data_IF_931001281477
#
_entry.id   IF_931001281477
#
_cell.length_a   1.000
_cell.length_b   1.000
_cell.length_c   1.000
_cell.angle_alpha   90.00
_cell.angle_beta   90.00
_cell.angle_gamma   90.00
#
_symmetry.space_group_name_H-M   'P 1'
#
loop_
_entity.id
_entity.type
_entity.pdbx_description
1 polymer ?
#
# COMPACT_ATOMS: atom_id res chain seq x y z
N UNK A 1 5.69 32.96 -2.79
CA UNK A 1 4.12 33.73 -2.73
C UNK A 1 4.22 34.10 -3.84
N UNK A 2 3.21 34.17 -5.15
CA UNK A 2 3.07 35.38 -5.51
C UNK A 2 2.66 34.66 -7.68
N UNK A 3 1.33 34.02 -7.36
CA UNK A 3 0.01 34.86 -7.54
C UNK A 3 -0.01 34.79 -9.64
N UNK A 4 -0.93 34.08 -9.89
CA UNK A 4 -1.75 33.96 -10.98
C UNK A 4 -2.20 35.43 -11.49
N UNK A 5 -2.28 36.27 -12.27
CA UNK A 5 -3.61 37.45 -13.25
C UNK A 5 -3.53 36.68 -14.62
N UNK A 6 -4.66 36.30 -14.88
CA UNK A 6 -6.08 36.59 -14.96
C UNK A 6 -6.10 37.29 -16.57
N UNK A 7 -7.18 36.38 -17.73
CA UNK A 7 -7.81 36.94 -18.21
C UNK A 7 -8.03 38.15 -19.53
N UNK A 8 -8.49 37.78 -20.80
CA UNK A 8 -9.06 39.09 -21.63
C UNK A 8 -9.09 38.83 -22.90
N UNK A 9 -10.37 37.68 -23.80
CA UNK A 9 -11.52 37.96 -23.99
C UNK A 9 -11.25 38.19 -25.46
N UNK A 10 -12.01 37.41 -26.25
CA UNK A 10 -11.84 37.43 -27.92
C UNK A 10 -13.08 38.53 -28.64
N UNK A 11 -12.42 39.28 -28.96
CA UNK A 11 -13.43 40.30 -29.99
C UNK A 11 -12.66 40.51 -31.72
N UNK A 12 -13.47 39.67 -32.11
CA UNK A 12 -13.01 39.17 -33.73
C UNK A 12 -14.40 39.33 -34.35
N UNK A 13 -14.94 40.26 -34.63
CA UNK A 13 -16.42 39.47 -35.44
C UNK A 13 -16.78 40.82 -36.34
N UNK A 14 -15.58 41.97 -37.08
CA UNK A 14 -16.60 42.97 -37.78
C UNK A 14 -15.44 42.87 -38.83
N UNK A 15 -14.36 41.97 -39.11
CA UNK A 15 -13.16 42.19 -40.48
C UNK A 15 -13.66 41.55 -41.56
N UNK A 16 -15.06 40.83 -41.67
CA UNK A 16 -14.75 39.97 -42.85
C UNK A 16 -15.94 40.46 -44.32
N UNK A 17 -15.87 41.71 -43.99
CA UNK A 17 -16.42 43.07 -45.44
C UNK A 17 -15.59 43.32 -46.23
N UNK A 18 -14.29 43.57 -45.99
CA UNK A 18 -13.40 44.43 -46.93
C UNK A 18 -12.24 43.71 -47.73
N UNK A 19 -12.37 42.26 -47.60
CA UNK A 19 -11.38 41.38 -48.60
C UNK A 19 -11.86 40.86 -50.20
N UNK A 20 -12.88 40.99 -50.19
CA UNK A 20 -13.49 40.65 -51.36
C UNK A 20 -13.75 41.61 -52.56
N UNK A 21 -13.27 43.23 -52.46
CA UNK A 21 -13.25 44.09 -53.64
C UNK A 21 -11.52 44.17 -54.34
N UNK A 22 -10.78 44.09 -53.40
CA UNK A 22 -9.03 44.01 -54.62
C UNK A 22 -8.66 43.01 -54.85
N UNK A 23 -8.70 41.88 -55.09
CA UNK A 23 -8.00 40.93 -55.67
C UNK A 23 -9.01 40.70 -57.27
N UNK A 24 -8.08 40.98 -58.56
CA UNK A 24 -8.51 40.08 -60.03
C UNK A 24 -9.26 38.46 -59.64
N UNK A 25 -10.09 38.40 -59.94
CA UNK A 25 -10.85 36.96 -60.06
C UNK A 25 -9.83 36.12 -60.34
N UNK A 26 -8.91 36.45 -61.13
CA UNK A 26 -8.31 35.52 -62.44
C UNK A 26 -6.89 34.89 -61.99
N UNK A 27 -6.71 35.40 -60.63
CA UNK A 27 -5.22 34.94 -59.60
C UNK A 27 -5.78 34.39 -58.68
N UNK A 28 -4.42 33.51 -57.85
CA UNK A 28 -4.17 33.43 -56.72
C UNK A 28 -3.92 34.38 -55.59
N UNK A 29 -4.13 34.19 -54.52
CA UNK A 29 -4.01 35.31 -53.47
C UNK A 29 -2.05 35.43 -53.10
N UNK A 30 -1.52 33.83 -53.36
CA UNK A 30 -0.19 33.66 -53.46
C UNK A 30 0.19 34.83 -54.60
N UNK A 31 -0.57 34.88 -55.88
CA UNK A 31 0.72 35.24 -56.96
C UNK A 31 0.21 36.44 -57.22
N UNK A 32 -1.02 37.32 -56.66
CA UNK A 32 -1.68 38.51 -56.20
C UNK A 32 -0.39 39.07 -55.12
N UNK A 33 -0.13 38.54 -54.28
CA UNK A 33 0.84 39.15 -53.05
C UNK A 33 2.68 38.59 -53.25
N UNK A 34 2.41 38.49 -54.58
CA UNK A 34 4.36 37.49 -55.02
C UNK A 34 4.91 38.96 -55.58
N UNK A 35 4.30 40.40 -56.22
CA UNK A 35 4.63 41.35 -56.31
C UNK A 35 5.23 41.90 -55.35
N UNK A 36 6.18 42.85 -55.32
CA UNK A 36 6.88 43.42 -54.14
C UNK A 36 6.12 44.66 -53.70
N UNK A 37 5.11 45.66 -55.31
CA UNK A 37 4.50 46.50 -55.04
C UNK A 37 3.51 46.48 -53.98
N UNK A 38 2.56 45.23 -54.08
CA UNK A 38 1.92 44.72 -53.03
C UNK A 38 1.83 44.22 -51.89
N UNK A 39 2.98 43.93 -51.49
CA UNK A 39 3.02 43.32 -50.05
C UNK A 39 3.06 44.39 -49.02
N UNK A 40 2.75 45.43 -48.83
CA UNK A 40 2.05 46.32 -48.02
C UNK A 40 0.73 46.37 -48.32
N UNK A 41 -0.36 45.76 -49.13
CA UNK A 41 -1.71 45.42 -48.87
C UNK A 41 -1.87 44.55 -47.92
N UNK A 42 -3.45 44.62 -47.43
CA UNK A 42 -3.57 43.89 -45.67
C UNK A 42 -3.98 42.33 -45.91
N UNK A 43 -4.32 42.34 -47.39
CA UNK A 43 -4.08 41.12 -47.88
C UNK A 43 -3.10 40.26 -47.59
N UNK A 44 -1.83 40.41 -48.29
CA UNK A 44 -0.85 39.74 -48.42
C UNK A 44 -0.34 39.91 -46.99
N UNK A 45 -0.13 40.96 -46.15
CA UNK A 45 0.11 40.71 -44.74
C UNK A 45 -0.79 39.50 -44.20
N UNK A 46 -1.97 39.57 -44.38
CA UNK A 46 -2.65 38.27 -43.88
C UNK A 46 -2.80 36.92 -44.49
N UNK A 47 -2.30 36.65 -45.44
CA UNK A 47 -1.55 35.74 -46.13
C UNK A 47 -0.47 35.11 -45.66
N UNK A 48 0.56 36.28 -44.89
CA UNK A 48 1.83 35.40 -44.24
C UNK A 48 1.51 35.16 -43.17
N UNK A 49 0.50 36.03 -42.21
CA UNK A 49 0.30 35.22 -41.30
C UNK A 49 -0.39 34.04 -41.02
N UNK A 50 -1.15 33.91 -41.86
CA UNK A 50 -1.45 32.76 -41.74
C UNK A 50 -0.87 31.29 -42.22
N UNK A 51 0.18 31.43 -43.30
CA UNK A 51 1.27 30.89 -43.74
C UNK A 51 2.34 30.58 -42.42
N UNK A 52 2.62 31.77 -41.81
CA UNK A 52 3.35 31.24 -40.40
C UNK A 52 2.46 30.55 -39.51
N UNK A 53 1.45 31.30 -39.44
CA UNK A 53 0.64 30.25 -38.09
C UNK A 53 0.64 28.95 -38.61
N UNK A 54 0.44 28.60 -39.86
CA UNK A 54 0.14 27.16 -40.34
C UNK A 54 1.34 26.29 -40.39
N UNK A 55 2.34 27.15 -40.31
CA UNK A 55 3.52 26.70 -39.99
C UNK A 55 4.05 26.43 -38.38
N UNK A 56 3.82 27.18 -38.04
CA UNK A 56 3.33 27.13 -36.18
C UNK A 56 2.51 25.89 -35.65
N UNK A 57 1.56 25.63 -36.52
CA UNK A 57 0.56 24.48 -35.72
C UNK A 57 1.05 23.57 -36.43
N UNK A 58 1.77 23.17 -37.72
CA UNK A 58 2.64 21.72 -37.87
C UNK A 58 3.61 21.52 -36.84
N UNK A 59 4.38 22.48 -36.78
CA UNK A 59 5.40 22.59 -35.59
C UNK A 59 4.46 21.75 -34.41
N UNK A 60 3.48 22.28 -34.30
CA UNK A 60 3.05 22.07 -32.77
C UNK A 60 2.15 20.57 -32.77
N UNK A 61 1.63 20.39 -33.80
CA UNK A 61 1.52 18.96 -34.12
C UNK A 61 2.47 17.85 -33.86
N UNK A 62 3.58 18.34 -33.84
CA UNK A 62 4.72 17.78 -33.69
C UNK A 62 5.11 17.33 -32.14
N UNK A 63 4.91 18.40 -31.71
CA UNK A 63 4.97 18.50 -30.25
C UNK A 63 3.82 17.23 -29.35
N UNK A 64 2.56 17.59 -30.23
CA UNK A 64 1.58 16.89 -29.64
C UNK A 64 1.93 15.54 -29.50
N UNK A 65 2.25 14.80 -30.79
CA UNK A 65 2.96 13.47 -30.46
C UNK A 65 3.92 13.09 -29.06
N UNK A 66 4.91 14.05 -29.10
CA UNK A 66 6.07 14.13 -27.66
C UNK A 66 4.90 14.13 -26.43
N UNK A 67 4.01 14.70 -26.59
CA UNK A 67 3.07 15.05 -25.22
C UNK A 67 2.19 13.33 -25.20
N UNK A 68 1.71 13.08 -26.54
CA UNK A 68 1.26 11.77 -26.52
C UNK A 68 1.82 10.61 -25.91
N UNK A 69 3.45 10.37 -26.22
CA UNK A 69 4.08 10.09 -25.95
C UNK A 69 4.46 9.42 -24.49
N UNK A 70 4.72 10.87 -23.99
CA UNK A 70 4.71 10.89 -22.07
C UNK A 70 3.62 10.70 -21.80
N UNK A 71 2.28 10.92 -22.04
CA UNK A 71 1.38 10.69 -21.39
C UNK A 71 0.73 8.97 -21.35
N UNK A 72 1.53 8.26 -22.62
CA UNK A 72 1.49 6.88 -22.55
C UNK A 72 2.28 6.35 -21.97
N UNK A 73 3.94 6.41 -21.65
CA UNK A 73 4.98 6.21 -20.54
C UNK A 73 4.33 6.38 -19.10
N UNK A 74 3.83 7.81 -18.57
CA UNK A 74 3.09 7.80 -17.75
C UNK A 74 1.91 6.70 -17.03
N UNK A 75 0.99 6.66 -18.54
CA UNK A 75 -0.07 5.73 -17.71
C UNK A 75 1.00 4.21 -17.46
N UNK A 76 1.79 3.69 -18.17
CA UNK A 76 2.43 2.54 -17.90
C UNK A 76 3.36 3.01 -16.41
N UNK A 77 3.67 3.60 -16.23
CA UNK A 77 4.58 4.04 -15.34
C UNK A 77 3.52 3.63 -13.79
N UNK A 78 2.53 4.16 -13.74
CA UNK A 78 1.20 4.66 -13.08
C UNK A 78 0.52 3.14 -12.80
N UNK A 79 0.37 2.23 -13.99
CA UNK A 79 -0.06 1.05 -14.00
C UNK A 79 0.74 -0.38 -13.18
N UNK A 80 2.07 -0.12 -13.48
CA UNK A 80 3.33 -0.92 -13.02
C UNK A 80 3.42 -0.26 -11.41
N UNK A 81 3.55 0.98 -10.87
CA UNK A 81 3.38 1.06 -9.64
C UNK A 81 1.75 0.41 -9.00
N UNK A 82 1.26 1.11 -9.10
CA UNK A 82 -0.25 0.18 -9.14
C UNK A 82 -0.25 -1.43 -8.88
N UNK A 83 0.13 -1.98 -9.84
CA UNK A 83 0.50 -3.54 -9.72
C UNK A 83 1.90 -3.81 -8.09
N UNK A 84 2.80 -2.94 -8.39
CA UNK A 84 3.65 -2.99 -7.30
C UNK A 84 2.95 -2.70 -5.71
N UNK A 85 2.13 -1.87 -6.06
CA UNK A 85 1.35 -2.01 -4.05
C UNK A 85 0.37 -2.83 -4.21
N UNK A 86 -0.24 -3.29 -5.22
CA UNK A 86 -1.17 -4.44 -5.16
C UNK A 86 -0.38 -5.73 -4.28
N UNK A 87 0.84 -5.54 -4.94
CA UNK A 87 1.76 -7.34 -4.37
C UNK A 87 2.00 -7.02 -2.78
N UNK A 88 2.86 -5.56 -2.54
CA UNK A 88 3.09 -5.11 -1.33
C UNK A 88 2.03 -5.15 -0.39
N UNK A 89 0.88 -4.97 -0.90
CA UNK A 89 -0.28 -4.80 0.15
C UNK A 89 -1.12 -6.37 0.62
N UNK A 90 -0.67 -7.31 -0.82
CA UNK A 90 -1.15 -8.93 -0.50
C UNK A 90 0.00 -9.49 0.73
N UNK A 91 1.21 -9.10 0.31
CA UNK A 91 2.38 -9.47 1.09
C UNK A 91 2.15 -9.26 2.89
N UNK A 92 1.57 -7.93 3.18
CA UNK A 92 1.53 -7.25 4.30
C UNK A 92 -0.11 -7.69 4.93
N UNK A 93 -0.77 -8.35 3.86
CA UNK A 93 -2.00 -9.03 4.64
C UNK A 93 -1.89 -10.56 5.25
N UNK A 94 -1.02 -10.84 3.71
CA UNK A 94 -0.60 -12.62 4.24
C UNK A 94 0.63 -12.25 5.55
N UNK A 95 1.74 -11.43 5.76
CA UNK A 95 2.18 -11.39 7.16
C UNK A 95 1.24 -11.11 8.34
N UNK A 96 0.38 -10.14 8.58
CA UNK A 96 -0.10 -9.64 9.00
C UNK A 96 -1.42 -11.38 9.76
N UNK A 97 -1.87 -11.88 8.73
CA UNK A 97 -2.41 -13.22 8.94
C UNK A 97 -1.58 -14.10 9.92
N UNK A 98 -0.29 -14.35 9.63
CA UNK A 98 0.82 -15.27 10.04
C UNK A 98 0.72 -14.62 11.19
N UNK A 99 1.33 -13.47 11.59
CA UNK A 99 1.55 -13.17 12.83
C UNK A 99 -0.01 -13.34 13.98
N UNK A 100 -0.93 -13.18 13.39
CA UNK A 100 -2.45 -12.97 14.07
C UNK A 100 -2.41 -14.60 14.75
N UNK A 101 -2.44 -15.39 13.65
CA UNK A 101 -2.20 -17.08 14.00
C UNK A 101 -1.17 -17.50 14.94
N UNK A 102 0.29 -16.66 14.81
CA UNK A 102 1.07 -17.41 15.68
C UNK A 102 0.81 -16.55 17.32
N UNK A 103 0.25 -15.41 17.70
CA UNK A 103 -0.44 -15.02 18.57
C UNK A 103 -1.71 -15.34 19.50
N UNK A 104 -2.12 -15.94 18.32
CA UNK A 104 -3.30 -16.68 18.99
C UNK A 104 -3.59 -18.11 19.70
N UNK A 105 -4.21 -17.30 21.30
CA UNK A 105 -3.49 -18.57 22.41
C UNK A 105 -4.64 -19.79 21.87
N UNK A 106 -5.84 -19.62 21.33
CA UNK A 106 -6.19 -20.64 21.21
C UNK A 106 -5.69 -22.24 20.10
N UNK A 107 -4.51 -21.67 19.63
CA UNK A 107 -3.58 -22.60 19.27
C UNK A 107 -2.56 -23.46 20.42
N UNK A 108 -2.89 -22.96 21.63
CA UNK A 108 -2.16 -23.67 22.68
C UNK A 108 -3.32 -24.46 23.63
N UNK A 109 -3.20 -25.46 23.63
CA UNK A 109 -3.62 -26.67 24.60
C UNK A 109 -2.87 -26.23 26.39
N UNK A 110 -3.26 -25.16 26.97
CA UNK A 110 -2.87 -25.10 28.37
C UNK A 110 -3.61 -26.01 29.52
N UNK A 111 -2.37 -26.54 30.77
CA UNK A 111 -3.58 -26.87 31.59
C UNK A 111 -2.35 -26.37 32.97
N UNK A 112 -2.76 -26.66 33.74
CA UNK A 112 -2.28 -25.93 35.10
C UNK A 112 -1.96 -27.52 36.16
N UNK A 113 -0.67 -27.72 36.47
CA UNK A 113 0.06 -28.66 37.57
C UNK A 113 0.26 -28.24 38.41
N UNK A 114 -0.25 -28.65 39.65
CA UNK A 114 -0.42 -28.13 41.14
C UNK A 114 0.46 -29.16 41.32
N UNK A 115 1.84 -28.54 41.97
CA UNK A 115 2.94 -29.08 42.37
C UNK A 115 3.20 -28.72 44.02
N UNK A 116 3.12 -29.35 45.25
CA UNK A 116 3.47 -29.25 46.68
C UNK A 116 4.56 -29.58 46.68
N UNK A 117 4.78 -28.65 48.05
CA UNK A 117 5.97 -28.65 48.63
C UNK A 117 7.52 -28.65 47.50
N UNK A 118 7.48 -28.04 47.05
CA UNK A 118 8.62 -27.99 46.17
C UNK A 118 9.04 -26.28 46.27
N UNK A 119 10.83 -26.00 45.76
CA UNK A 119 11.08 -24.56 45.22
C UNK A 119 10.91 -25.00 43.41
N UNK A 120 10.77 -26.12 42.93
CA UNK A 120 11.16 -25.83 41.62
C UNK A 120 9.90 -26.54 40.86
N UNK A 121 8.95 -26.33 39.90
CA UNK A 121 7.75 -26.39 39.05
C UNK A 121 8.20 -26.88 37.71
N UNK A 122 7.89 -27.91 37.44
CA UNK A 122 8.17 -28.14 35.79
C UNK A 122 6.82 -28.52 35.16
N UNK A 123 6.71 -28.99 33.77
CA UNK A 123 5.73 -28.94 33.25
C UNK A 123 5.72 -30.46 32.84
N UNK A 124 5.02 -31.24 32.46
CA UNK A 124 4.91 -32.48 31.53
C UNK A 124 5.81 -32.70 30.51
N UNK A 125 6.20 -34.04 30.01
CA UNK A 125 6.25 -33.93 28.48
C UNK A 125 6.06 -33.55 27.74
N UNK A 126 6.49 -32.67 26.60
CA UNK A 126 5.72 -32.26 25.70
C UNK A 126 4.80 -30.54 25.74
N UNK A 127 4.66 -30.14 26.92
CA UNK A 127 4.39 -28.75 27.41
C UNK A 127 5.64 -28.04 27.70
N UNK A 128 5.39 -26.78 27.12
CA UNK A 128 6.42 -25.87 28.06
C UNK A 128 5.74 -24.93 28.97
N UNK A 129 6.84 -24.29 30.15
CA UNK A 129 6.73 -23.87 31.43
C UNK A 129 5.93 -22.40 30.98
N UNK A 130 4.99 -21.84 31.14
CA UNK A 130 4.68 -20.96 31.13
C UNK A 130 4.71 -19.73 31.54
N UNK A 131 4.78 -19.82 33.29
CA UNK A 131 4.71 -19.51 34.47
C UNK A 131 4.21 -20.12 35.37
N UNK A 132 4.99 -19.62 37.19
CA UNK A 132 4.41 -20.38 38.07
C UNK A 132 3.98 -19.29 39.32
N UNK A 133 2.95 -19.57 39.67
CA UNK A 133 1.91 -18.92 40.79
C UNK A 133 2.45 -19.98 42.41
N UNK A 134 2.78 -19.30 44.04
CA UNK A 134 2.60 -20.06 44.78
C UNK A 134 0.91 -19.94 45.40
N UNK A 135 -0.07 -20.86 45.28
CA UNK A 135 -1.44 -20.67 45.27
C UNK A 135 -1.78 -20.71 46.96
N UNK A 136 -0.96 -22.03 47.77
CA UNK A 136 -0.32 -21.81 49.05
C UNK A 136 0.88 -21.42 50.06
N UNK A 137 0.34 -20.43 51.22
CA UNK A 137 1.96 -20.15 51.60
C UNK A 137 1.10 -19.98 53.26
N UNK A 138 1.88 -20.50 54.15
CA UNK A 138 2.04 -19.99 55.77
C UNK A 138 2.73 -19.19 56.51
N UNK A 139 2.16 -18.45 57.42
CA UNK A 139 3.63 -18.05 57.95
C UNK A 139 4.81 -19.04 59.02
N UNK A 140 3.56 -20.24 59.22
CA UNK A 140 5.14 -21.04 59.96
C UNK A 140 5.60 -21.95 58.57
N UNK A 141 5.88 -21.67 57.88
CA UNK A 141 6.14 -22.47 56.84
C UNK A 141 6.78 -21.99 55.64
N UNK A 142 6.88 -20.90 56.00
CA UNK A 142 8.15 -19.61 55.11
C UNK A 142 7.68 -18.75 54.42
N UNK A 143 6.58 -18.31 54.29
CA UNK A 143 5.40 -17.39 53.52
C UNK A 143 5.49 -17.16 52.20
N UNK A 144 5.05 -15.98 51.75
CA UNK A 144 5.18 -15.54 50.02
C UNK A 144 6.82 -16.28 49.65
N UNK A 145 7.24 -17.11 48.57
CA UNK A 145 8.09 -16.89 48.13
C UNK A 145 8.26 -16.15 46.78
N UNK A 146 9.21 -15.93 46.47
CA UNK A 146 9.64 -14.88 45.13
C UNK A 146 9.84 -15.90 43.96
N UNK A 147 9.51 -15.64 42.90
CA UNK A 147 10.03 -16.27 41.57
C UNK A 147 11.25 -15.85 41.26
N UNK A 148 12.27 -16.60 41.22
CA UNK A 148 13.77 -16.17 40.59
C UNK A 148 14.16 -16.56 39.20
N UNK A 149 13.49 -17.55 38.71
CA UNK A 149 13.56 -17.65 37.37
C UNK A 149 12.41 -18.66 36.87
N UNK A 150 12.49 -17.87 35.45
CA UNK A 150 11.28 -19.05 34.40
C UNK A 150 12.32 -19.35 33.13
N UNK A 151 12.17 -19.93 32.37
CA UNK A 151 12.50 -20.89 31.26
C UNK A 151 11.87 -22.04 30.58
N UNK A 152 11.74 -22.27 29.66
CA UNK A 152 11.00 -23.49 28.77
C UNK A 152 10.62 -24.20 29.97
N UNK A 153 11.56 -25.26 30.61
CA UNK A 153 11.96 -26.71 31.01
C UNK A 153 11.49 -26.49 32.76
N UNK A 154 11.23 -25.36 33.25
CA UNK A 154 10.96 -24.92 34.48
C UNK A 154 10.80 -23.47 35.28
N UNK A 155 10.38 -23.27 36.61
CA UNK A 155 10.33 -22.34 37.12
C UNK A 155 10.75 -22.43 38.51
N UNK A 156 11.76 -21.48 39.14
CA UNK A 156 12.48 -21.88 40.47
C UNK A 156 11.83 -20.50 41.35
N UNK A 157 11.41 -20.79 42.52
CA UNK A 157 10.99 -19.89 43.85
C UNK A 157 12.37 -20.52 44.49
N UNK A 158 12.49 -18.78 45.60
CA UNK A 158 14.09 -18.89 46.62
C UNK A 158 13.93 -20.00 47.14
N UNK A 159 12.83 -20.03 48.20
CA UNK A 159 12.63 -21.06 48.96
C UNK A 159 10.87 -21.66 49.05
N UNK A 160 11.48 -23.28 49.23
CA UNK A 160 10.27 -24.36 49.30
C UNK A 160 9.14 -23.91 49.08
N UNK A 161 7.94 -24.00 48.45
CA UNK A 161 6.72 -23.91 48.75
C UNK A 161 5.99 -25.19 48.82
N UNK A 162 4.62 -24.35 49.69
CA UNK A 162 3.46 -25.39 49.95
C UNK A 162 2.99 -25.93 48.92
N UNK A 163 2.42 -24.79 48.10
CA UNK A 163 1.97 -25.40 46.98
C UNK A 163 2.16 -24.26 45.63
N UNK A 164 2.45 -24.80 44.70
CA UNK A 164 2.84 -24.03 43.20
C UNK A 164 1.39 -24.53 42.22
N UNK A 165 0.65 -23.35 42.02
CA UNK A 165 0.35 -24.15 39.89
C UNK A 165 1.19 -23.39 39.19
N UNK A 166 1.78 -24.60 38.34
CA UNK A 166 2.53 -24.31 37.08
C UNK A 166 1.57 -24.41 35.56
N UNK A 167 1.69 -23.09 34.89
CA UNK A 167 1.06 -23.46 33.63
C UNK A 167 1.98 -23.44 32.66
N UNK A 168 1.38 -24.49 31.98
CA UNK A 168 2.25 -25.47 31.18
C UNK A 168 1.18 -25.28 29.34
N UNK A 169 1.96 -24.51 28.87
CA UNK A 169 1.29 -24.58 27.50
C UNK A 169 2.32 -25.60 26.20
N UNK A 170 1.31 -26.27 25.59
CA UNK A 170 1.83 -26.96 24.15
C UNK A 170 0.98 -26.04 22.95
N UNK A 171 1.36 -26.60 21.77
CA UNK A 171 0.28 -26.27 20.57
C UNK A 171 -0.50 -27.19 20.53
N UNK A 172 -1.28 -26.56 20.63
CA UNK A 172 -2.45 -27.29 20.00
C UNK A 172 -1.97 -28.40 18.53
N UNK A 173 -2.02 -29.45 18.94
CA UNK A 173 -1.82 -30.35 17.63
C UNK A 173 -3.16 -30.12 16.71
N UNK A 174 -2.89 -29.98 15.65
CA UNK A 174 -4.42 -30.08 14.55
C UNK A 174 -5.06 -31.61 14.76
N UNK A 175 -4.91 -31.94 15.30
CA UNK A 175 -4.56 -33.57 15.14
C UNK A 175 -5.07 -34.85 16.28
N UNK A 176 -5.45 -34.40 17.37
CA UNK A 176 -5.94 -35.22 18.56
C UNK A 176 -7.58 -35.03 18.85
N UNK A 177 -8.18 -35.49 17.45
CA UNK A 177 -9.47 -35.76 17.22
C UNK A 177 -9.59 -36.54 16.36
N UNK A 178 -9.50 -38.11 16.16
CA UNK A 178 -9.48 -39.50 15.98
C UNK A 178 -9.44 -40.47 16.66
N UNK A 179 -9.84 -41.40 17.08
CA UNK A 179 -9.96 -42.25 17.36
C UNK A 179 -10.53 -43.10 19.09
N UNK A 180 -11.41 -42.93 19.34
CA UNK A 180 -12.27 -43.87 19.97
C UNK A 180 -13.23 -44.85 19.14
N UNK A 181 -12.68 -45.73 18.65
CA UNK A 181 -13.69 -46.69 17.77
C UNK A 181 -15.03 -47.02 18.91
N UNK A 182 -16.30 -47.19 18.39
CA UNK A 182 -17.30 -47.12 18.91
C UNK A 182 -17.16 -48.93 19.15
N UNK A 183 -17.36 -49.75 20.07
CA UNK A 183 -17.55 -51.59 19.71
C UNK A 183 -18.70 -52.02 18.59
N UNK A 184 -18.68 -52.43 17.89
CA UNK A 184 -19.64 -52.99 17.23
C UNK A 184 -20.10 -54.52 17.90
N UNK A 185 -21.33 -54.09 17.94
CA UNK A 185 -22.08 -55.70 18.64
C UNK A 185 -22.58 -56.03 17.87
N UNK A 186 -22.34 -57.03 17.27
CA UNK A 186 -23.17 -57.90 16.09
C UNK A 186 -23.95 -59.59 17.14
#
# INVERSE_FOLDING_TARGET
MGAFKTVIALAAGVFMAACATSIPGDQSVADYCASSDRAGEAVCRLNVEVDGNTTAIANTKLSLEEAQALAAAAKTSADEAGAAAAQAQASADAAMSRANQALNMSDLDCMTNTINQSAVGSCPTGYTVMGCSQTRYTHAAGGLSFLREVNNDQCRFNSKVLEMDVRCCRRADAGASQQSSMPDNS
#
